data_IF_533897491791
#
_entry.id   IF_533897491791
#
_cell.length_a   1.000
_cell.length_b   1.000
_cell.length_c   1.000
_cell.angle_alpha   90.00
_cell.angle_beta   90.00
_cell.angle_gamma   90.00
#
_symmetry.space_group_name_H-M   'P 1'
#
loop_
_entity.id
_entity.type
_entity.pdbx_description
1 polymer ?
#
# COMPACT_ATOMS: atom_id res chain seq x y z
N UNK A 1 0.65 5.60 -15.33
CA UNK A 1 1.17 6.81 -16.11
C UNK A 1 1.03 5.52 -17.02
N UNK A 2 0.74 6.35 -18.38
CA UNK A 2 1.38 5.69 -19.90
C UNK A 2 3.04 5.03 -19.57
N UNK A 3 3.49 4.09 -20.26
CA UNK A 3 4.54 3.53 -20.33
C UNK A 3 5.52 2.66 -19.27
N UNK A 4 4.65 2.52 -17.92
CA UNK A 4 5.24 1.48 -16.90
C UNK A 4 5.38 0.55 -17.73
N UNK A 5 6.32 -0.23 -17.69
CA UNK A 5 6.57 -1.35 -18.02
C UNK A 5 6.23 -2.63 -17.06
N UNK A 6 4.70 -2.99 -17.10
CA UNK A 6 4.48 -3.85 -16.16
C UNK A 6 5.03 -5.13 -15.69
N UNK A 7 6.01 -5.93 -16.71
CA UNK A 7 7.51 -6.22 -16.03
C UNK A 7 8.15 -5.81 -15.30
N UNK A 8 8.84 -4.14 -15.40
CA UNK A 8 9.28 -4.41 -13.88
C UNK A 8 8.08 -3.59 -13.06
N UNK A 9 7.07 -2.73 -13.15
CA UNK A 9 6.65 -2.76 -12.26
C UNK A 9 6.35 -3.87 -11.16
N UNK A 10 5.88 -5.46 -11.76
CA UNK A 10 5.79 -6.59 -10.86
C UNK A 10 7.72 -7.04 -10.38
N UNK A 11 8.59 -6.93 -11.27
CA UNK A 11 9.96 -6.79 -10.83
C UNK A 11 10.20 -6.25 -9.33
N UNK A 12 9.82 -5.23 -9.43
CA UNK A 12 9.59 -4.24 -8.12
C UNK A 12 8.80 -4.49 -7.08
N UNK A 13 7.56 -5.00 -7.13
CA UNK A 13 6.81 -5.36 -6.03
C UNK A 13 7.05 -6.86 -5.55
N UNK A 14 8.02 -7.69 -6.09
CA UNK A 14 8.15 -8.71 -6.05
C UNK A 14 9.73 -8.63 -5.07
N UNK A 15 10.39 -7.60 -5.51
CA UNK A 15 11.37 -7.29 -4.76
C UNK A 15 11.32 -6.52 -3.80
N UNK A 16 10.10 -5.85 -3.32
CA UNK A 16 9.30 -5.31 -2.18
C UNK A 16 9.26 -6.01 -1.09
N UNK A 17 8.46 -7.07 -1.72
CA UNK A 17 7.64 -8.50 -1.09
C UNK A 17 9.01 -9.58 -0.35
N UNK A 18 10.37 -9.15 -1.18
CA UNK A 18 11.28 -10.30 -0.61
C UNK A 18 12.13 -9.58 0.36
N UNK A 19 12.14 -7.97 0.26
CA UNK A 19 12.89 -7.48 1.71
C UNK A 19 12.06 -7.45 2.60
N UNK A 20 10.50 -7.09 3.25
CA UNK A 20 9.81 -7.79 4.01
C UNK A 20 10.23 -8.80 4.72
N UNK A 21 9.93 -10.30 3.64
CA UNK A 21 10.69 -10.87 4.20
C UNK A 21 11.88 -11.60 4.61
N UNK A 22 12.76 -11.06 4.18
CA UNK A 22 14.42 -10.90 4.38
C UNK A 22 14.29 -10.13 6.35
N UNK A 23 13.50 -9.20 6.28
CA UNK A 23 13.28 -8.84 8.06
C UNK A 23 12.27 -9.06 8.49
N UNK A 24 12.03 -10.55 8.10
CA UNK A 24 10.56 -11.38 9.18
C UNK A 24 9.59 -10.82 8.88
N UNK A 25 9.30 -9.88 8.06
CA UNK A 25 7.86 -9.21 7.80
C UNK A 25 6.95 -10.00 7.13
N UNK A 26 6.06 -10.40 7.32
CA UNK A 26 4.84 -11.08 6.65
C UNK A 26 3.96 -9.43 6.46
N UNK A 27 3.95 -9.31 4.92
CA UNK A 27 3.16 -8.28 3.66
C UNK A 27 2.99 -9.06 3.05
N UNK A 28 1.52 -8.27 2.26
CA UNK A 28 0.91 -8.46 1.44
C UNK A 28 0.71 -6.63 0.47
N UNK A 29 0.72 -7.00 -0.61
CA UNK A 29 0.56 -5.63 -1.61
C UNK A 29 -0.42 -5.63 -1.98
N UNK A 30 -1.07 -4.43 -2.50
CA UNK A 30 -2.33 -4.30 -3.29
C UNK A 30 -2.42 -3.45 -4.00
N UNK A 31 -2.73 -3.60 -5.47
CA UNK A 31 -2.64 -2.58 -6.67
C UNK A 31 -3.92 -2.14 -6.55
N UNK A 32 -4.54 -0.70 -6.79
CA UNK A 32 -5.75 -0.08 -6.75
C UNK A 32 -6.35 0.81 -7.79
N UNK A 33 -6.75 0.59 -8.81
CA UNK A 33 -7.09 1.26 -9.99
C UNK A 33 -7.98 2.34 -9.38
N UNK A 34 -8.30 3.49 -9.93
CA UNK A 34 -9.30 4.41 -8.78
C UNK A 34 -10.24 4.74 -9.74
N UNK A 35 -11.31 3.10 -9.85
CA UNK A 35 -12.58 3.39 -10.37
C UNK A 35 -13.64 2.79 -9.12
N UNK A 36 -14.77 2.19 -9.74
CA UNK A 36 -15.22 1.91 -9.02
C UNK A 36 -15.38 0.36 -7.97
N UNK A 37 -14.10 -0.20 -8.24
CA UNK A 37 -13.68 -1.36 -7.47
C UNK A 37 -13.15 -0.95 -6.49
N UNK A 38 -12.61 0.38 -6.53
CA UNK A 38 -11.50 0.80 -5.45
C UNK A 38 -11.99 0.42 -3.69
N UNK A 39 -13.25 0.45 -3.77
CA UNK A 39 -13.61 0.53 -2.11
C UNK A 39 -13.37 -1.09 -2.14
N UNK A 40 -14.37 -2.04 -2.82
CA UNK A 40 -14.61 -3.48 -2.23
C UNK A 40 -12.87 -4.22 -2.28
N UNK A 41 -12.00 -3.96 -3.04
CA UNK A 41 -10.54 -4.15 -3.00
C UNK A 41 -9.92 -3.63 -1.88
N UNK A 42 -10.12 -2.66 -1.52
CA UNK A 42 -9.53 -2.40 -0.50
C UNK A 42 -10.18 -2.71 1.09
N UNK A 43 -11.19 -2.91 1.43
CA UNK A 43 -12.10 -3.66 2.68
C UNK A 43 -11.75 -4.97 2.35
N UNK A 44 -11.52 -5.65 0.95
CA UNK A 44 -11.38 -7.13 1.33
C UNK A 44 -9.81 -7.38 1.48
N UNK A 45 -8.95 -6.13 1.36
CA UNK A 45 -7.45 -6.49 1.40
C UNK A 45 -7.48 -6.13 2.94
N UNK A 46 -8.13 -4.64 3.69
CA UNK A 46 -7.87 -4.65 5.03
C UNK A 46 -8.27 -5.32 6.31
N UNK A 47 -9.31 -6.44 5.77
CA UNK A 47 -10.10 -7.38 6.64
C UNK A 47 -9.52 -8.82 6.42
N UNK A 48 -8.72 -9.00 5.60
CA UNK A 48 -7.98 -10.22 5.28
C UNK A 48 -7.41 -11.15 6.82
N UNK A 49 -6.94 -9.63 7.49
CA UNK A 49 -6.10 -10.58 8.51
C UNK A 49 -5.80 -8.74 9.46
N UNK A 50 -5.81 -9.13 10.59
CA UNK A 50 -5.29 -7.77 11.54
C UNK A 50 -3.64 -7.41 11.02
N UNK A 51 -3.96 -6.45 10.40
CA UNK A 51 -2.22 -5.45 9.83
C UNK A 51 -1.73 -4.97 11.43
N UNK A 52 -0.65 -4.95 11.53
CA UNK A 52 0.14 -4.01 12.05
C UNK A 52 0.46 -2.73 11.48
N UNK A 53 0.76 -2.73 10.39
CA UNK A 53 1.22 -1.50 9.22
C UNK A 53 0.45 -1.62 8.08
N UNK A 54 0.00 -0.55 7.41
CA UNK A 54 -0.22 0.27 6.38
C UNK A 54 0.59 0.78 5.61
N UNK A 55 1.24 0.31 4.36
CA UNK A 55 1.76 1.85 3.72
C UNK A 55 1.21 2.30 2.53
N UNK A 56 0.76 3.27 2.46
CA UNK A 56 0.21 4.05 1.60
C UNK A 56 1.16 4.41 0.46
N UNK A 57 1.22 3.71 -1.02
CA UNK A 57 2.26 4.50 -1.63
C UNK A 57 2.26 5.72 -2.18
N UNK A 58 3.76 6.16 -3.06
CA UNK A 58 3.21 7.39 -3.20
C UNK A 58 3.40 7.69 -4.79
N UNK A 59 2.87 6.36 -5.17
CA UNK A 59 1.48 6.68 -6.63
C UNK A 59 0.79 7.32 -6.56
N UNK A 60 -0.05 6.93 -4.85
CA UNK A 60 -1.61 7.44 -4.85
C UNK A 60 -1.67 8.75 -3.88
N UNK A 61 -0.54 9.22 -3.23
CA UNK A 61 0.11 10.33 -2.72
C UNK A 61 0.20 11.46 -3.40
N UNK A 62 1.00 11.52 -3.72
CA UNK A 62 1.89 12.71 -4.61
C UNK A 62 1.15 13.33 -6.17
N UNK A 63 0.15 12.44 -6.22
CA UNK A 63 -0.69 13.34 -7.79
C UNK A 63 -1.98 13.82 -6.98
N UNK A 64 -2.04 14.84 -6.93
CA UNK A 64 -3.16 15.41 -7.13
C UNK A 64 -4.93 14.76 -8.37
N UNK A 65 -4.70 13.87 -8.98
CA UNK A 65 -5.96 14.01 -9.48
C UNK A 65 -6.22 12.65 -8.57
N UNK A 66 -5.68 11.96 -7.59
CA UNK A 66 -5.73 10.73 -6.70
C UNK A 66 -5.74 11.14 -5.00
N UNK A 67 -5.91 12.53 -5.31
CA UNK A 67 -6.04 12.95 -3.81
C UNK A 67 -7.62 12.47 -3.02
N UNK A 68 -8.76 12.34 -3.81
CA UNK A 68 -10.40 11.71 -3.34
C UNK A 68 -9.76 9.99 -2.84
N UNK A 69 -9.01 9.59 -3.84
CA UNK A 69 -9.25 8.09 -3.58
C UNK A 69 -7.85 8.29 -2.28
N UNK A 70 -7.20 8.93 -2.10
CA UNK A 70 -6.11 8.79 -0.70
C UNK A 70 -6.45 9.25 0.26
N UNK A 71 -7.97 10.16 0.25
CA UNK A 71 -8.68 10.16 1.49
C UNK A 71 -9.39 8.94 1.60
N UNK A 72 -10.24 8.31 0.28
CA UNK A 72 -10.77 7.21 0.73
C UNK A 72 -10.00 5.70 1.30
N UNK A 73 -8.62 6.26 0.97
CA UNK A 73 -7.98 5.03 1.98
C UNK A 73 -7.95 5.01 2.99
N UNK A 74 -7.36 6.44 3.34
CA UNK A 74 -7.35 6.47 4.85
C UNK A 74 -8.48 6.39 5.47
N UNK A 75 -9.61 7.22 5.21
CA UNK A 75 -10.47 6.95 6.20
C UNK A 75 -11.31 5.15 6.12
N UNK A 76 -10.83 4.60 4.83
CA UNK A 76 -11.17 3.04 4.77
C UNK A 76 -10.25 2.07 6.15
N UNK A 77 -8.88 2.57 5.55
CA UNK A 77 -7.59 2.39 6.82
C UNK A 77 -8.39 2.33 8.28
N UNK A 78 -8.71 3.72 8.48
CA UNK A 78 -9.83 4.00 9.88
C UNK A 78 -10.75 3.10 10.63
N UNK A 79 -11.46 2.90 9.52
CA UNK A 79 -12.62 1.97 9.73
C UNK A 79 -12.30 0.59 10.09
N UNK A 80 -11.37 -0.14 9.10
CA UNK A 80 -11.31 -2.07 8.96
C UNK A 80 -10.43 -2.19 9.15
N UNK A 81 -8.93 -1.32 9.28
CA UNK A 81 -8.37 -1.91 10.52
C UNK A 81 -7.47 -0.42 11.20
N UNK A 82 -8.60 -0.61 12.22
CA UNK A 82 -8.13 0.48 13.26
C UNK A 82 -6.66 0.89 14.12
N UNK A 83 -6.33 -0.64 14.15
CA UNK A 83 -5.29 -1.35 14.75
C UNK A 83 -4.05 -1.04 13.98
N UNK A 84 -4.47 -0.72 12.95
CA UNK A 84 -3.02 -0.59 12.08
C UNK A 84 -2.43 0.83 12.35
N UNK A 85 -1.17 0.70 12.18
CA UNK A 85 0.20 2.39 12.10
C UNK A 85 -0.51 2.73 10.48
N UNK A 86 -0.64 4.01 10.08
CA UNK A 86 -0.17 4.40 8.84
C UNK A 86 1.03 4.94 8.68
N UNK A 87 1.76 4.71 7.42
CA UNK A 87 2.88 4.77 7.06
C UNK A 87 2.80 4.94 5.74
N UNK A 88 4.13 6.16 5.50
CA UNK A 88 4.07 6.82 4.17
C UNK A 88 5.67 6.84 3.70
N UNK A 89 5.67 5.95 2.91
CA UNK A 89 6.99 5.73 1.77
C UNK A 89 7.45 7.08 1.15
N UNK A 90 8.49 7.20 1.01
CA UNK A 90 9.45 8.24 0.05
C UNK A 90 9.19 7.59 -1.53
N UNK A 91 9.45 6.92 -1.81
CA UNK A 91 9.70 5.82 -2.90
C UNK A 91 9.17 4.75 -2.61
N UNK A 92 8.80 3.80 -3.64
CA UNK A 92 8.51 1.96 -3.72
C UNK A 92 9.69 1.64 -3.00
N UNK A 93 10.72 1.90 -2.87
CA UNK A 93 12.16 1.29 -2.16
C UNK A 93 12.55 1.59 -0.85
N UNK A 94 11.67 2.45 -0.28
CA UNK A 94 11.58 2.43 1.43
C UNK A 94 10.72 2.27 1.71
N UNK A 95 10.01 1.07 1.33
CA UNK A 95 8.23 0.94 2.34
C UNK A 95 8.42 -0.52 3.20
N UNK A 96 9.73 -0.89 3.36
CA UNK A 96 9.69 -1.69 4.64
C UNK A 96 10.44 -0.49 5.48
N UNK A 97 11.28 0.14 5.22
CA UNK A 97 11.57 1.08 6.46
C UNK A 97 10.83 2.24 6.79
N UNK A 98 9.49 2.36 5.55
CA UNK A 98 8.64 3.05 6.48
C UNK A 98 7.72 2.30 6.79
N UNK A 99 7.98 1.10 7.50
CA UNK A 99 6.76 0.00 8.03
C UNK A 99 7.41 0.00 9.35
N UNK A 100 8.78 -0.15 9.78
CA UNK A 100 9.55 -0.28 10.42
C UNK A 100 9.43 0.77 11.85
N UNK A 101 9.45 1.95 10.87
CA UNK A 101 9.17 3.23 12.44
C UNK A 101 7.45 2.72 12.78
N UNK A 102 6.96 1.71 12.50
CA UNK A 102 5.88 1.61 13.73
C UNK A 102 5.59 -0.24 14.02
N UNK A 103 6.49 -1.19 13.52
CA UNK A 103 6.56 -2.37 14.24
C UNK A 103 7.70 -2.68 15.83
#
# INVERSE_FOLDING_TARGET
MPGVDGQALRAALDGALSRFGEHGIDAAMVLVVFDESAESTLVTSLTKQPWDVVVVGGGIRKTEQLLPLFEQIVNLIRRHAPQAAIAFNTSGGDSVEAAQRWL
#
